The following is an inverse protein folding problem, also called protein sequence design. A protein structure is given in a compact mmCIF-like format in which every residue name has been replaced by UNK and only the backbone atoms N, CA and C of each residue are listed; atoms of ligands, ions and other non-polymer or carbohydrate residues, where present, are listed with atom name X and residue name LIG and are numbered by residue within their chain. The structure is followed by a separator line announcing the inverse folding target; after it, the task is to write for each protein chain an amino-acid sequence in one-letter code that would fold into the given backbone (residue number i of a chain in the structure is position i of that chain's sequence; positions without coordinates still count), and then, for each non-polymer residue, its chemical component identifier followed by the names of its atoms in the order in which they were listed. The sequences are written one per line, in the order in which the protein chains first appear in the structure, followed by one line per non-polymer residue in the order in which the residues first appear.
data_IF_881346365467
#
_entry.id   IF_881346365467
#
_cell.length_a   1.000
_cell.length_b   1.000
_cell.length_c   1.000
_cell.angle_alpha   90.00
_cell.angle_beta   90.00
_cell.angle_gamma   90.00
#
_symmetry.space_group_name_H-M   'P 1'
#
loop_
_entity.id
_entity.type
_entity.pdbx_description
1 polymer ?
#
# COMPACT_ATOMS: atom_id res chain seq x y z
N UNK A 1 9.75 -13.98 0.45
CA UNK A 1 9.14 -13.44 -0.99
C UNK A 1 9.86 -13.19 -2.03
N UNK A 2 9.29 -13.23 -3.23
CA UNK A 2 9.99 -12.33 -4.11
C UNK A 2 10.17 -11.05 -4.54
N UNK A 3 10.23 -9.79 -5.46
CA UNK A 3 9.95 -9.08 -5.50
C UNK A 3 9.16 -7.72 -6.42
N UNK A 4 8.98 -6.88 -6.35
CA UNK A 4 8.00 -5.81 -6.98
C UNK A 4 8.65 -5.07 -7.68
N UNK A 5 8.56 -4.73 -8.74
CA UNK A 5 9.19 -3.49 -9.20
C UNK A 5 8.31 -2.87 -9.29
N UNK A 6 8.24 -1.48 -9.55
CA UNK A 6 7.01 -0.62 -9.39
C UNK A 6 7.39 0.85 -10.20
N UNK A 7 6.55 0.88 -11.37
CA UNK A 7 7.50 2.57 -11.83
C UNK A 7 6.48 3.85 -11.03
N UNK A 8 6.83 4.98 -10.54
CA UNK A 8 6.69 5.85 -10.31
C UNK A 8 5.65 6.99 -10.42
N UNK A 9 5.04 6.49 -11.85
CA UNK A 9 3.68 6.67 -12.32
C UNK A 9 2.48 5.77 -12.54
N UNK A 10 3.05 4.46 -12.11
CA UNK A 10 2.45 3.50 -12.40
C UNK A 10 0.83 3.83 -11.51
N UNK A 11 -0.21 3.51 -11.94
CA UNK A 11 -1.46 4.03 -11.30
C UNK A 11 -2.37 2.01 -11.32
N UNK A 12 -2.79 2.09 -10.49
CA UNK A 12 -4.17 0.94 -10.33
C UNK A 12 -3.38 -1.07 -11.15
N UNK A 13 -1.55 -0.77 -10.66
CA UNK A 13 -0.98 -1.85 -10.60
C UNK A 13 -0.81 -1.68 -12.15
N UNK A 14 -1.26 -1.17 -12.84
CA UNK A 14 -0.50 -1.29 -14.69
C UNK A 14 0.60 -1.28 -14.91
N UNK A 15 1.11 -0.89 -13.74
CA UNK A 15 3.37 -0.92 -14.04
C UNK A 15 3.93 -1.54 -12.68
N UNK A 16 3.17 -2.58 -12.23
CA UNK A 16 4.00 -3.58 -11.33
C UNK A 16 4.23 -4.85 -11.98
N UNK A 17 5.22 -5.06 -11.86
CA UNK A 17 5.65 -6.50 -11.95
C UNK A 17 6.58 -7.22 -10.91
N UNK A 18 5.88 -8.47 -10.94
CA UNK A 18 6.43 -9.67 -10.01
C UNK A 18 8.00 -10.71 -10.40
N UNK A 19 8.73 -10.77 -9.31
CA UNK A 19 9.52 -11.71 -9.71
C UNK A 19 9.46 -12.34 -8.90
N UNK A 20 9.77 -13.82 -8.76
CA UNK A 20 9.94 -14.77 -7.86
C UNK A 20 11.39 -14.27 -7.00
N UNK A 21 11.28 -15.16 -5.92
CA UNK A 21 12.83 -15.36 -5.03
C UNK A 21 13.83 -15.49 -6.03
N UNK A 22 13.45 -16.93 -6.87
CA UNK A 22 14.61 -17.71 -7.81
C UNK A 22 15.07 -16.51 -9.13
N UNK A 23 14.15 -15.53 -9.27
CA UNK A 23 14.18 -14.66 -10.60
C UNK A 23 15.18 -13.55 -10.28
N UNK A 24 16.00 -13.56 -9.68
CA UNK A 24 16.75 -12.41 -9.09
C UNK A 24 17.71 -12.03 -10.12
N UNK A 25 18.09 -12.86 -11.14
CA UNK A 25 18.76 -12.48 -12.48
C UNK A 25 18.34 -12.17 -13.70
N UNK A 26 16.77 -12.51 -13.69
CA UNK A 26 15.98 -11.33 -14.54
C UNK A 26 15.52 -10.52 -13.97
N UNK A 27 15.34 -10.42 -12.94
CA UNK A 27 14.77 -9.24 -12.48
C UNK A 27 15.71 -7.82 -13.03
N UNK A 28 17.51 -8.08 -12.68
CA UNK A 28 18.61 -7.11 -12.69
C UNK A 28 19.03 -7.25 -14.20
N UNK A 29 18.29 -8.61 -15.08
CA UNK A 29 18.44 -8.13 -16.39
C UNK A 29 17.30 -7.22 -17.12
N UNK A 30 16.62 -7.66 -16.58
CA UNK A 30 15.16 -6.28 -16.83
C UNK A 30 16.05 -4.85 -16.47
N UNK A 31 16.49 -4.62 -15.13
CA UNK A 31 16.67 -3.00 -14.86
C UNK A 31 17.72 -2.87 -15.72
N UNK A 32 18.93 -3.41 -16.07
CA UNK A 32 19.50 -2.95 -16.76
C UNK A 32 19.34 -2.95 -18.83
N UNK A 33 18.11 -3.08 -18.83
CA UNK A 33 17.65 -3.07 -19.98
C UNK A 33 16.36 -1.53 -20.00
N UNK A 34 16.95 -1.13 -19.20
CA UNK A 34 15.60 -0.01 -19.09
C UNK A 34 16.72 1.21 -18.93
N UNK A 35 16.29 2.73 -19.90
CA UNK A 35 16.83 3.92 -20.29
C UNK A 35 17.45 4.44 -19.00
N UNK A 36 16.32 4.71 -17.54
CA UNK A 36 16.43 5.06 -16.37
C UNK A 36 15.68 4.52 -15.26
N UNK A 37 16.35 2.82 -14.80
CA UNK A 37 16.33 2.73 -14.17
C UNK A 37 15.52 3.02 -12.31
N UNK A 38 16.52 3.90 -11.98
CA UNK A 38 16.75 4.62 -10.98
C UNK A 38 15.76 6.34 -10.52
N UNK A 39 15.50 6.69 -11.72
CA UNK A 39 14.50 8.06 -11.35
C UNK A 39 13.25 7.15 -11.08
N UNK A 40 12.24 6.57 -12.22
CA UNK A 40 11.51 6.06 -12.57
C UNK A 40 10.48 4.63 -11.25
N UNK A 41 11.70 4.17 -11.34
CA UNK A 41 11.14 2.78 -10.26
C UNK A 41 11.83 2.50 -9.31
N UNK A 42 10.91 1.85 -8.28
CA UNK A 42 11.23 1.37 -6.97
C UNK A 42 11.17 -0.56 -6.63
N UNK A 43 12.35 -0.96 -6.38
CA UNK A 43 12.60 -2.85 -6.37
C UNK A 43 12.03 -2.51 -4.80
N UNK A 44 10.95 -3.49 -4.61
CA UNK A 44 10.42 -3.51 -3.36
C UNK A 44 10.46 -4.71 -2.90
N UNK A 45 10.96 -5.83 -1.76
CA UNK A 45 11.23 -6.62 -1.65
C UNK A 45 9.86 -7.39 -1.18
N UNK A 46 8.71 -8.36 -1.45
CA UNK A 46 8.40 -9.02 -1.25
C UNK A 46 7.48 -9.05 0.34
N UNK A 47 6.80 -8.50 0.66
CA UNK A 47 6.08 -9.01 2.46
C UNK A 47 5.60 -10.30 2.58
N UNK A 48 5.78 -11.06 3.07
CA UNK A 48 4.85 -12.54 2.90
C UNK A 48 3.42 -12.10 3.54
N UNK A 49 2.27 -12.50 2.53
CA UNK A 49 0.80 -12.03 2.77
C UNK A 49 0.39 -13.28 3.67
N UNK A 50 -0.70 -12.17 4.57
CA UNK A 50 -1.90 -12.53 5.30
C UNK A 50 -2.63 -13.27 3.84
N UNK A 51 -2.85 -14.51 4.25
CA UNK A 51 -3.79 -15.33 3.34
C UNK A 51 -5.52 -15.66 3.88
N UNK A 52 -6.85 -15.23 3.15
CA UNK A 52 -8.03 -15.95 3.69
C UNK A 52 -8.21 -16.43 2.90
N UNK A 53 -8.58 -17.69 2.74
CA UNK A 53 -9.13 -18.84 1.69
C UNK A 53 -8.33 -18.68 0.81
N UNK A 54 -6.83 -19.08 1.22
CA UNK A 54 -5.27 -19.25 0.03
C UNK A 54 -5.69 -18.01 -0.64
N UNK A 55 -5.98 -16.97 -0.78
CA UNK A 55 -6.33 -15.50 -1.55
C UNK A 55 -5.32 -14.51 -0.81
N UNK A 56 -4.68 -13.70 -1.52
CA UNK A 56 -4.27 -12.26 -0.98
C UNK A 56 -5.16 -11.34 -0.68
N UNK A 57 -4.85 -10.63 -0.02
CA UNK A 57 -6.09 -9.24 0.12
C UNK A 57 -5.04 -7.95 0.80
N UNK A 58 -5.88 -7.00 0.57
CA UNK A 58 -5.32 -5.78 1.30
C UNK A 58 -6.48 -4.92 1.81
N UNK A 59 -5.78 -4.05 2.86
CA UNK A 59 -7.12 -3.23 3.40
C UNK A 59 -6.91 -2.08 2.75
N UNK A 60 -7.85 -0.64 2.45
CA UNK A 60 -8.06 0.42 1.57
C UNK A 60 -8.70 1.23 2.76
N UNK A 61 -8.01 1.81 3.60
CA UNK A 61 -8.23 2.55 4.81
C UNK A 61 -8.41 4.31 4.40
N UNK A 62 -9.68 5.26 4.18
CA UNK A 62 -9.61 6.21 4.06
C UNK A 62 -9.52 6.94 5.26
N UNK A 63 -8.14 8.06 5.15
CA UNK A 63 -7.92 9.10 5.62
C UNK A 63 -8.21 10.72 5.54
N UNK A 64 -8.92 11.66 6.47
CA UNK A 64 -9.17 12.97 5.60
C UNK A 64 -8.23 13.71 6.39
N UNK A 65 -7.28 14.88 6.24
CA UNK A 65 -6.26 15.17 6.15
C UNK A 65 -6.70 17.01 6.41
N UNK A 66 -6.98 17.43 7.39
CA UNK A 66 -7.25 18.98 7.81
C UNK A 66 -6.31 19.85 8.19
N UNK A 67 -5.48 20.77 7.21
CA UNK A 67 -4.82 21.76 7.70
C UNK A 67 -5.46 22.80 7.67
N UNK A 68 -5.21 23.41 9.41
CA UNK A 68 -5.25 24.52 9.79
C UNK A 68 -4.62 25.37 10.67
N UNK A 69 -4.24 26.44 10.43
CA UNK A 69 -3.70 27.46 11.49
C UNK A 69 -2.32 26.68 11.91
N UNK A 70 -1.65 26.55 10.72
CA UNK A 70 -0.15 25.87 10.55
C UNK A 70 -0.22 24.62 11.34
N UNK A 71 -1.17 24.06 11.98
CA UNK A 71 -1.35 22.60 12.29
C UNK A 71 -2.27 21.43 11.48
N UNK A 72 -1.86 20.07 10.88
CA UNK A 72 -2.71 19.07 10.30
C UNK A 72 -3.01 17.70 11.74
N UNK A 73 -4.21 17.64 11.58
CA UNK A 73 -5.14 16.79 12.04
C UNK A 73 -5.53 15.87 10.74
N UNK A 74 -4.88 14.30 11.28
CA UNK A 74 -5.49 13.03 10.50
C UNK A 74 -6.90 12.27 11.04
N UNK A 75 -7.68 12.36 10.21
CA UNK A 75 -8.92 11.39 10.66
C UNK A 75 -9.52 10.06 9.61
N UNK A 76 -9.00 8.90 10.74
CA UNK A 76 -9.55 7.68 10.15
C UNK A 76 -11.00 7.46 10.31
N UNK A 77 -10.87 7.00 8.79
CA UNK A 77 -12.18 6.54 8.51
C UNK A 77 -12.58 5.44 9.49
N UNK A 78 -13.94 5.09 10.18
CA UNK A 78 -14.22 3.43 10.72
C UNK A 78 -13.67 2.46 10.13
N UNK A 79 -14.78 2.45 8.87
CA UNK A 79 -15.23 1.13 8.14
C UNK A 79 -13.53 1.30 7.08
N UNK A 80 -13.37 0.40 7.31
CA UNK A 80 -12.07 -0.36 6.42
C UNK A 80 -12.55 -1.61 5.58
N UNK A 81 -12.02 -1.21 4.15
CA UNK A 81 -12.52 -2.04 2.97
C UNK A 81 -11.52 -2.90 2.67
N UNK A 82 -11.54 -4.39 2.52
CA UNK A 82 -11.06 -5.75 2.24
C UNK A 82 -11.37 -5.44 0.97
N UNK A 83 -9.76 -5.82 0.21
CA UNK A 83 -10.38 -5.94 -1.16
C UNK A 83 -9.28 -7.52 -1.13
N UNK A 84 -9.73 -8.57 -1.90
CA UNK A 84 -8.90 -9.50 -2.83
C UNK A 84 -9.14 -9.41 -3.73
N UNK A 85 -7.50 -10.39 -3.97
CA UNK A 85 -7.04 -10.94 -4.99
C UNK A 85 -7.65 -11.93 -5.84
N UNK A 86 -7.81 -11.70 -6.98
CA UNK A 86 -8.78 -12.82 -8.17
C UNK A 86 -8.70 -14.25 -8.01
N UNK A 87 -7.21 -14.65 -7.65
CA UNK A 87 -6.67 -16.23 -7.69
C UNK A 87 -5.50 -16.20 -6.50
N UNK A 88 -5.57 -17.55 -6.44
CA UNK A 88 -4.59 -17.94 -4.61
C UNK A 88 -3.82 -17.61 -4.85
N UNK A 89 -2.88 -17.01 -3.72
CA UNK A 89 -1.34 -17.04 -3.53
C UNK A 89 -0.95 -18.14 -4.12
N UNK A 90 -0.02 -17.97 -4.96
CA UNK A 90 1.12 -18.72 -5.39
C UNK A 90 2.62 -17.96 -5.16
N UNK A 91 3.57 -18.26 -4.79
CA UNK A 91 4.96 -17.51 -4.48
C UNK A 91 5.98 -17.76 -5.85
N UNK A 92 5.62 -18.87 -6.27
CA UNK A 92 6.00 -19.34 -7.59
C UNK A 92 5.42 -18.80 -8.97
N UNK A 93 4.36 -18.35 -8.88
CA UNK A 93 3.38 -17.78 -10.20
C UNK A 93 3.46 -16.76 -10.82
N UNK A 94 5.21 -17.19 -11.68
CA UNK A 94 5.95 -16.11 -12.41
C UNK A 94 4.60 -15.25 -13.82
N UNK A 95 4.16 -14.35 -13.51
CA UNK A 95 3.63 -13.55 -14.11
C UNK A 95 1.66 -13.63 -14.20
N UNK A 96 1.59 -14.16 -12.89
CA UNK A 96 0.59 -14.07 -12.64
C UNK A 96 -0.05 -13.08 -11.47
N UNK A 97 -0.33 -12.01 -12.17
CA UNK A 97 -1.08 -10.19 -11.96
C UNK A 97 -2.21 -10.26 -11.09
N UNK A 98 -3.10 -11.42 -11.38
CA UNK A 98 -4.30 -11.80 -10.60
C UNK A 98 -3.74 -11.99 -9.04
N UNK A 99 -2.68 -12.70 -9.04
CA UNK A 99 -2.50 -13.61 -7.49
C UNK A 99 -1.56 -12.77 -6.77
N UNK A 100 -0.86 -11.51 -7.38
CA UNK A 100 0.66 -10.84 -6.69
C UNK A 100 0.19 -9.56 -6.95
N UNK A 101 -0.29 -8.58 -7.58
CA UNK A 101 -0.48 -7.40 -8.02
C UNK A 101 -2.10 -6.86 -8.17
N UNK A 102 -2.47 -7.31 -8.63
CA UNK A 102 -4.14 -6.62 -9.28
C UNK A 102 -5.27 -7.17 -8.22
N UNK A 103 -6.18 -5.63 -7.63
CA UNK A 103 -6.82 -6.15 -6.79
C UNK A 103 -8.35 -5.70 -7.26
N UNK A 104 -8.61 -5.61 -8.44
CA UNK A 104 -9.65 -4.81 -8.91
C UNK A 104 -9.94 -5.17 -10.44
N UNK A 105 -11.26 -5.56 -10.76
CA UNK A 105 -11.28 -5.81 -12.54
C UNK A 105 -12.49 -6.89 -12.11
N UNK A 106 -13.04 -7.33 -13.33
CA UNK A 106 -14.30 -7.91 -13.84
C UNK A 106 -14.82 -9.40 -12.73
N UNK A 107 -12.77 -9.74 -12.89
CA UNK A 107 -12.89 -11.19 -12.12
C UNK A 107 -12.46 -11.04 -10.91
N UNK A 108 -12.39 -10.03 -10.20
CA UNK A 108 -12.90 -9.73 -8.41
C UNK A 108 -13.74 -10.00 -7.70
N UNK A 109 -13.77 -10.53 -6.63
CA UNK A 109 -14.36 -10.77 -5.72
C UNK A 109 -14.85 -8.79 -5.56
N UNK A 110 -16.14 -8.73 -5.03
CA UNK A 110 -17.20 -7.61 -5.19
C UNK A 110 -15.89 -7.35 -3.47
N UNK A 111 -15.81 -6.11 -3.06
CA UNK A 111 -15.15 -5.57 -1.39
C UNK A 111 -16.00 -5.59 -0.29
N UNK A 112 -15.43 -6.36 0.74
CA UNK A 112 -16.31 -6.07 1.81
C UNK A 112 -15.79 -5.29 2.94
N UNK A 113 -16.50 -4.84 3.83
CA UNK A 113 -15.97 -4.22 5.27
C UNK A 113 -15.13 -5.50 6.05
N UNK A 114 -14.76 -4.88 6.60
CA UNK A 114 -13.21 -5.52 7.40
C UNK A 114 -14.81 -5.98 8.46
N UNK A 115 -14.97 -5.75 9.42
CA UNK A 115 -16.36 -5.69 10.38
C UNK A 115 -17.33 -6.81 9.75
N UNK A 116 -17.04 -7.18 8.47
CA UNK A 116 -18.19 -7.84 7.61
C UNK A 116 -17.01 -9.27 7.95
N UNK A 117 -16.04 -9.24 7.61
CA UNK A 117 -15.03 -10.71 7.94
C UNK A 117 -15.37 -11.75 8.79
N UNK A 118 -15.54 -13.10 8.51
CA UNK A 118 -15.67 -14.24 9.54
C UNK A 118 -14.44 -14.16 9.89
N UNK A 119 -14.07 -13.60 10.81
CA UNK A 119 -12.59 -13.69 11.08
C UNK A 119 -12.64 -15.05 12.10
N UNK A 120 -11.90 -15.44 12.60
CA UNK A 120 -12.22 -16.54 13.60
C UNK A 120 -11.97 -15.91 14.95
N UNK A 121 -12.60 -16.40 15.98
CA UNK A 121 -12.83 -15.76 17.72
C UNK A 121 -11.13 -16.06 17.87
N UNK A 122 -10.37 -14.49 18.35
CA UNK A 122 -9.15 -14.57 18.67
C UNK A 122 -9.05 -15.52 20.00
N UNK A 123 -7.73 -16.81 19.98
CA UNK A 123 -7.80 -17.59 20.67
C UNK A 123 -7.80 -17.08 22.00
N UNK A 124 -9.00 -17.59 22.76
CA UNK A 124 -8.89 -17.46 23.92
C UNK A 124 -7.48 -17.51 24.91
N UNK A 125 -7.26 -16.71 25.91
CA UNK A 125 -5.57 -16.74 26.32
C UNK A 125 -4.88 -16.16 25.41
N UNK A 126 -4.88 -16.21 24.16
CA UNK A 126 -3.79 -15.01 23.52
C UNK A 126 -3.37 -13.81 24.02
N UNK A 127 -1.98 -14.17 24.98
CA UNK A 127 -1.33 -13.09 25.52
C UNK A 127 -1.24 -11.64 24.11
N UNK A 128 -1.97 -10.86 24.57
CA UNK A 128 -1.43 -9.47 23.87
C UNK A 128 0.05 -9.22 23.23
N UNK A 129 -0.14 -9.87 22.39
CA UNK A 129 1.48 -9.92 21.70
C UNK A 129 1.64 -8.66 21.29
N UNK A 130 2.40 -7.27 22.32
CA UNK A 130 2.34 -6.09 21.62
C UNK A 130 3.17 -5.86 20.14
N UNK A 131 2.42 -5.86 19.40
CA UNK A 131 2.84 -5.62 18.07
C UNK A 131 4.32 -4.83 17.86
N UNK A 132 5.23 -5.61 17.31
CA UNK A 132 6.15 -5.14 17.49
C UNK A 132 6.54 -3.60 17.06
N UNK A 133 7.20 -2.66 17.69
CA UNK A 133 7.10 -1.35 17.44
C UNK A 133 7.82 -1.42 15.86
N UNK A 134 6.89 -0.10 15.26
CA UNK A 134 6.52 0.05 13.88
C UNK A 134 7.95 0.09 13.69
N UNK A 135 8.66 -0.23 12.50
CA UNK A 135 10.09 0.14 12.12
C UNK A 135 10.24 1.74 12.14
N UNK A 136 11.25 2.03 12.55
CA UNK A 136 11.59 3.96 12.70
C UNK A 136 11.46 4.18 11.56
N UNK A 137 11.99 4.00 10.05
CA UNK A 137 11.31 4.16 9.06
C UNK A 137 9.92 4.35 8.38
N UNK A 138 9.31 3.24 8.87
CA UNK A 138 7.46 4.18 8.80
C UNK A 138 7.21 5.22 9.05
N UNK A 139 7.44 5.80 10.81
CA UNK A 139 7.30 6.43 11.43
C UNK A 139 7.86 8.07 10.39
N UNK A 140 8.95 7.78 9.84
CA UNK A 140 9.75 8.88 9.52
C UNK A 140 9.53 8.88 8.24
N UNK A 141 9.15 8.41 7.27
CA UNK A 141 7.76 8.28 6.09
C UNK A 141 6.70 8.77 6.22
N UNK A 142 5.86 8.47 7.50
CA UNK A 142 4.69 9.49 7.72
C UNK A 142 5.39 10.66 7.83
N UNK A 143 6.28 10.75 9.20
CA UNK A 143 6.72 12.30 9.08
C UNK A 143 6.82 12.97 7.72
N UNK A 144 7.71 12.54 7.07
CA UNK A 144 7.97 13.26 5.55
C UNK A 144 6.76 13.45 4.99
N UNK A 145 5.72 12.57 4.72
CA UNK A 145 4.46 12.67 3.97
C UNK A 145 3.52 14.00 4.68
N UNK A 146 3.87 14.14 6.25
CA UNK A 146 3.14 15.14 6.80
C UNK A 146 3.77 16.55 6.47
N UNK A 147 4.78 16.68 6.35
CA UNK A 147 5.98 17.33 6.18
C UNK A 147 5.45 18.09 4.18
N UNK A 148 5.42 17.14 3.64
CA UNK A 148 5.25 17.92 2.43
C UNK A 148 4.00 18.08 2.16
N UNK A 149 2.80 17.48 2.80
CA UNK A 149 1.54 18.00 3.13
C UNK A 149 1.70 19.86 3.59
N UNK A 150 1.99 19.83 4.95
CA UNK A 150 2.68 21.17 5.41
C UNK A 150 3.04 22.04 4.41
N UNK A 151 3.93 21.54 3.58
CA UNK A 151 4.83 22.53 2.54
C UNK A 151 3.20 22.78 1.32
N UNK A 152 2.85 21.84 1.12
CA UNK A 152 2.04 21.84 -0.19
C UNK A 152 0.46 22.68 0.45
N UNK A 153 0.23 22.80 1.29
CA UNK A 153 -0.95 23.52 1.80
C UNK A 153 -0.35 25.05 1.79
N UNK A 154 0.74 25.37 2.51
CA UNK A 154 1.54 26.51 2.80
C UNK A 154 1.61 27.61 1.09
N UNK A 155 2.42 26.80 0.49
CA UNK A 155 2.01 26.93 -1.62
C UNK A 155 0.61 26.84 -1.88
N UNK A 156 -0.39 26.52 -1.34
CA UNK A 156 -1.67 26.83 -2.31
C UNK A 156 -2.30 28.34 -1.44
N UNK A 157 -1.85 28.72 -0.60
CA UNK A 157 -2.04 30.21 -0.55
C UNK A 157 -3.20 30.05 0.39
N UNK A 158 -4.05 29.15 1.23
CA UNK A 158 -5.07 29.27 2.11
C UNK A 158 -5.10 30.20 3.49
N UNK A 159 -4.49 31.17 3.16
CA UNK A 159 -4.73 32.16 4.01
C UNK A 159 -5.43 33.00 3.56
N UNK A 160 -7.13 32.86 3.34
CA UNK A 160 -7.76 33.79 3.10
C UNK A 160 -7.86 34.93 4.01
N UNK A 161 -6.71 36.20 4.10
CA UNK A 161 -7.13 37.48 5.19
C UNK A 161 -8.57 38.12 4.14
N UNK A 162 -9.64 37.58 4.75
CA UNK A 162 -10.89 38.11 4.40
C UNK A 162 -10.14 39.88 5.38
N UNK A 163 -9.54 41.00 4.93
CA UNK A 163 -10.13 42.05 5.32
C UNK A 163 -11.20 42.52 5.03
N UNK A 164 -12.34 42.49 6.11
CA UNK A 164 -13.61 43.42 5.94
C UNK A 164 -12.85 44.88 6.26
N UNK A 165 -13.22 45.71 5.53
CA UNK A 165 -13.54 47.15 5.22
C UNK A 165 -14.62 47.66 5.86
#
# INVERSE_FOLDING_TARGET
GGWFLKHCHGAQGKSVRYFPRGEKAALLAHLRGMRNPTADYVVQAEVPPLLINGCKFCLRQHVLYVARGGSVSGFAHTDVVVLFHSAPYDPSAIGCVAAHVQQLGKAHPPPVLLRDLPLPAPPEGGAEQALPPLPTQLEDLARGALQLLHAAVRRQGWGGQQTMQ
#
